data_IF_055562393437
#
_entry.id   IF_055562393437
#
_cell.length_a   1.000
_cell.length_b   1.000
_cell.length_c   1.000
_cell.angle_alpha   90.00
_cell.angle_beta   90.00
_cell.angle_gamma   90.00
#
_symmetry.space_group_name_H-M   'P 1'
#
loop_
_entity.id
_entity.type
_entity.pdbx_description
1 polymer ?
#
# COMPACT_ATOMS: atom_id res chain seq x y z
N UNK A 1 10.28 6.61 -13.48
CA UNK A 1 9.10 7.02 -12.05
C UNK A 1 9.01 8.38 -12.87
N UNK A 2 7.49 8.82 -12.92
CA UNK A 2 7.82 10.43 -13.62
C UNK A 2 8.06 11.23 -13.13
N UNK A 3 8.85 12.05 -13.71
CA UNK A 3 9.55 13.09 -12.85
C UNK A 3 8.94 14.36 -12.41
N UNK A 4 9.66 14.68 -11.12
CA UNK A 4 9.12 15.48 -10.34
C UNK A 4 8.50 16.84 -11.17
N UNK A 5 6.94 17.42 -10.94
CA UNK A 5 7.06 18.85 -11.10
C UNK A 5 7.75 19.72 -10.63
N UNK A 6 8.42 20.77 -11.53
CA UNK A 6 9.28 22.04 -10.52
C UNK A 6 8.55 23.19 -11.22
N UNK A 7 8.11 23.97 -10.33
CA UNK A 7 7.80 25.32 -10.22
C UNK A 7 8.72 26.12 -10.15
N UNK A 8 8.32 27.40 -11.30
CA UNK A 8 9.12 28.27 -11.70
C UNK A 8 9.46 29.32 -10.38
N UNK A 9 10.83 29.69 -9.98
CA UNK A 9 10.68 30.40 -8.23
C UNK A 9 10.21 31.96 -8.51
N UNK A 10 9.77 32.63 -9.83
CA UNK A 10 9.53 33.63 -10.52
C UNK A 10 7.93 33.73 -9.61
N UNK A 11 7.32 33.07 -9.93
CA UNK A 11 6.07 33.20 -9.97
C UNK A 11 4.92 32.93 -8.24
N UNK A 12 6.49 32.48 -7.31
CA UNK A 12 6.04 32.31 -6.28
C UNK A 12 6.60 33.64 -4.97
N UNK A 13 5.41 33.66 -4.28
CA UNK A 13 5.46 34.46 -2.74
C UNK A 13 6.43 33.78 -1.58
N UNK A 14 7.32 34.36 -1.14
CA UNK A 14 7.16 33.32 0.37
C UNK A 14 7.10 34.43 1.04
N UNK A 15 6.68 33.55 1.88
CA UNK A 15 5.95 34.47 3.80
C UNK A 15 6.44 33.44 5.09
N UNK A 16 7.29 34.02 5.60
CA UNK A 16 7.83 33.64 7.20
C UNK A 16 6.63 33.61 8.04
N UNK A 17 5.98 32.71 8.59
CA UNK A 17 5.11 33.00 9.56
C UNK A 17 5.81 32.33 11.00
N UNK A 18 4.95 32.64 12.23
CA UNK A 18 4.93 31.70 13.33
C UNK A 18 4.46 30.75 13.56
N UNK A 19 5.39 29.75 14.13
CA UNK A 19 4.16 28.29 14.00
C UNK A 19 3.66 27.62 14.78
N UNK A 20 2.20 28.55 14.81
CA UNK A 20 1.09 28.36 15.42
C UNK A 20 0.36 29.32 16.57
N UNK A 21 -0.87 28.75 17.17
CA UNK A 21 -1.22 29.51 18.24
C UNK A 21 -1.75 28.26 19.11
N UNK A 22 -1.08 27.40 19.28
CA UNK A 22 -1.36 25.73 20.28
C UNK A 22 -0.43 25.89 20.99
N UNK A 23 -0.33 24.67 21.66
CA UNK A 23 0.08 24.01 22.69
C UNK A 23 1.57 23.54 22.39
N UNK A 24 2.42 24.19 21.99
CA UNK A 24 3.82 24.12 21.22
C UNK A 24 4.85 24.22 22.08
N UNK A 25 5.88 23.29 21.87
CA UNK A 25 6.85 24.12 23.10
C UNK A 25 7.61 25.36 22.12
N UNK A 26 8.17 26.44 23.39
CA UNK A 26 8.80 27.72 23.39
C UNK A 26 9.21 27.43 22.18
N UNK A 27 10.08 27.24 21.72
CA UNK A 27 10.82 27.18 19.96
C UNK A 27 9.97 27.36 19.03
N UNK A 28 8.59 27.01 18.98
CA UNK A 28 7.92 26.73 17.79
C UNK A 28 6.98 27.64 18.10
N UNK A 29 6.82 28.85 19.20
CA UNK A 29 6.09 30.12 19.26
C UNK A 29 7.24 31.05 18.74
N UNK A 30 8.35 31.24 19.36
CA UNK A 30 8.98 32.26 19.27
C UNK A 30 9.97 32.19 17.53
N UNK A 31 9.93 31.11 17.64
CA UNK A 31 10.67 31.11 15.83
C UNK A 31 9.54 31.50 14.66
N UNK A 32 10.44 31.88 13.68
CA UNK A 32 9.28 31.91 12.36
C UNK A 32 9.67 30.90 11.31
N UNK A 33 9.68 29.72 11.99
CA UNK A 33 10.11 28.11 10.72
C UNK A 33 8.99 27.77 10.15
N UNK A 34 7.53 28.40 10.37
CA UNK A 34 6.45 28.08 9.12
C UNK A 34 6.35 29.02 8.06
N UNK A 35 6.95 28.07 7.15
CA UNK A 35 7.00 28.74 5.67
C UNK A 35 5.07 28.57 4.59
N UNK A 36 4.75 30.11 4.47
CA UNK A 36 3.60 29.96 3.85
C UNK A 36 4.01 30.24 2.55
N UNK A 37 3.58 29.67 1.07
CA UNK A 37 3.93 29.54 -0.41
C UNK A 37 2.93 30.07 -1.14
N UNK A 38 2.84 31.38 -1.84
CA UNK A 38 1.43 31.77 -2.33
C UNK A 38 1.89 31.84 -4.09
N UNK A 39 1.18 30.66 -4.59
CA UNK A 39 1.79 31.03 -6.19
C UNK A 39 1.01 31.85 -6.93
N UNK A 40 1.14 32.99 -7.32
CA UNK A 40 1.03 34.03 -8.09
C UNK A 40 -0.10 33.98 -9.07
N UNK A 41 0.40 32.97 -9.96
CA UNK A 41 -1.06 33.00 -10.82
C UNK A 41 -1.99 32.42 -10.56
N UNK A 42 -1.97 31.33 -10.22
CA UNK A 42 -3.45 30.02 -9.32
C UNK A 42 -3.77 30.84 -8.65
N UNK A 43 -3.32 32.13 -7.54
CA UNK A 43 -3.77 32.20 -6.39
C UNK A 43 -3.22 31.42 -4.50
N UNK A 44 -2.86 30.12 -5.61
CA UNK A 44 -2.54 28.70 -4.42
C UNK A 44 -1.63 28.93 -3.16
N UNK A 45 -2.48 28.85 -2.25
CA UNK A 45 -1.82 28.91 -1.06
C UNK A 45 -1.61 27.59 -0.34
N UNK A 46 -0.08 27.57 0.05
CA UNK A 46 0.26 26.51 0.88
C UNK A 46 1.40 26.65 1.97
N UNK A 47 0.43 25.97 2.74
CA UNK A 47 1.45 26.06 4.45
C UNK A 47 2.73 24.78 4.64
N UNK A 48 3.75 25.21 4.82
CA UNK A 48 4.56 23.99 5.65
C UNK A 48 5.06 24.13 7.24
N UNK A 49 4.92 23.29 8.01
CA UNK A 49 5.55 23.31 9.32
C UNK A 49 5.77 21.67 9.69
N UNK A 50 6.43 21.10 9.10
CA UNK A 50 6.86 19.67 9.07
C UNK A 50 8.32 19.97 10.15
N UNK A 51 9.37 20.53 10.14
CA UNK A 51 9.94 20.44 10.65
C UNK A 51 10.50 21.73 11.69
N UNK A 52 11.38 22.07 12.32
CA UNK A 52 12.14 22.57 12.78
C UNK A 52 12.72 24.12 12.19
N UNK A 53 13.31 23.75 11.29
CA UNK A 53 14.16 24.36 10.26
C UNK A 53 13.33 25.08 9.30
N UNK A 54 13.82 26.12 8.85
CA UNK A 54 12.86 27.14 8.17
C UNK A 54 13.46 26.64 6.40
N UNK A 55 14.55 26.29 6.15
CA UNK A 55 14.80 25.79 4.64
C UNK A 55 14.43 24.80 4.03
N UNK A 56 14.31 23.64 5.72
CA UNK A 56 13.69 22.41 5.15
C UNK A 56 12.06 22.48 4.97
N UNK A 57 11.49 23.60 5.87
CA UNK A 57 9.97 24.12 5.75
C UNK A 57 9.94 24.18 4.13
N UNK A 58 10.70 25.64 3.61
CA UNK A 58 10.88 25.81 2.47
C UNK A 58 10.77 24.75 1.03
N UNK A 59 11.74 24.15 1.44
CA UNK A 59 11.97 22.70 0.19
C UNK A 59 10.50 21.70 0.36
N UNK A 60 9.89 21.64 1.19
CA UNK A 60 8.92 20.58 1.61
C UNK A 60 7.70 21.89 0.95
N UNK A 61 7.39 22.76 1.46
CA UNK A 61 6.32 24.09 0.71
C UNK A 61 6.45 24.04 -0.95
N UNK A 62 7.75 23.74 -1.37
CA UNK A 62 7.94 24.15 -3.12
C UNK A 62 7.33 22.56 -3.42
N UNK A 63 7.75 21.41 -2.97
CA UNK A 63 7.24 19.97 -3.35
C UNK A 63 5.79 19.65 -3.61
N UNK A 64 4.95 20.58 -2.09
CA UNK A 64 3.66 20.30 -2.58
C UNK A 64 3.07 21.29 -3.08
N UNK A 65 3.61 22.21 -3.48
CA UNK A 65 3.10 23.25 -4.02
C UNK A 65 2.93 22.87 -5.59
N UNK A 66 4.35 22.72 -6.46
CA UNK A 66 4.31 21.64 -7.22
C UNK A 66 3.72 20.40 -7.16
N UNK A 67 3.64 19.15 -6.56
CA UNK A 67 1.99 18.29 -6.87
C UNK A 67 1.09 18.68 -7.11
N UNK A 68 0.25 20.05 -6.23
CA UNK A 68 -0.84 20.54 -6.24
C UNK A 68 -0.78 20.98 -7.68
N UNK A 69 -0.07 21.66 -7.97
CA UNK A 69 0.10 22.10 -9.21
C UNK A 69 -0.71 21.36 -10.51
N UNK A 70 1.21 20.26 -10.58
CA UNK A 70 0.38 18.73 -11.57
C UNK A 70 -0.79 18.18 -11.29
N UNK A 71 -1.23 17.91 -10.18
CA UNK A 71 -2.67 17.74 -9.83
C UNK A 71 -4.30 18.30 -10.79
N UNK A 72 -3.55 19.49 -10.66
CA UNK A 72 -4.64 20.14 -11.72
C UNK A 72 -4.39 20.67 -12.93
N UNK A 73 -3.06 20.93 -13.36
CA UNK A 73 -2.81 20.80 -15.01
C UNK A 73 -2.96 19.55 -15.30
N UNK A 74 -2.38 18.41 -14.33
CA UNK A 74 -2.23 17.26 -15.42
C UNK A 74 -3.75 15.99 -15.20
N UNK A 75 -4.14 16.32 -13.93
CA UNK A 75 -5.17 15.56 -13.23
C UNK A 75 -5.15 14.18 -13.53
N UNK A 76 -5.60 13.07 -14.21
CA UNK A 76 -5.56 11.49 -14.44
C UNK A 76 -3.79 11.57 -14.57
N UNK A 77 -3.57 12.26 -15.37
CA UNK A 77 -1.99 11.98 -15.71
C UNK A 77 -0.95 12.14 -14.55
N UNK A 78 -1.62 12.97 -13.57
CA UNK A 78 -0.71 13.61 -12.55
C UNK A 78 0.21 12.08 -11.88
N UNK A 79 1.45 12.85 -11.99
CA UNK A 79 2.60 11.80 -10.93
C UNK A 79 1.90 11.02 -9.81
N UNK A 80 0.73 12.23 -8.81
CA UNK A 80 0.72 11.53 -7.62
C UNK A 80 -0.47 10.27 -8.08
N UNK A 81 -1.17 10.01 -9.06
CA UNK A 81 -2.02 8.73 -9.26
C UNK A 81 -1.40 7.99 -10.43
N UNK A 82 -0.41 8.20 -11.13
CA UNK A 82 0.48 7.25 -12.22
C UNK A 82 1.26 6.31 -10.61
N UNK A 83 1.93 6.88 -9.54
CA UNK A 83 2.09 5.98 -8.31
C UNK A 83 1.52 5.21 -7.40
N UNK A 84 0.14 6.07 -7.69
CA UNK A 84 -0.83 5.03 -7.14
C UNK A 84 -1.12 3.87 -7.45
N UNK A 85 -1.56 4.44 -8.93
CA UNK A 85 -2.05 3.51 -9.86
C UNK A 85 -0.64 1.48 -10.03
N UNK A 86 0.34 2.26 -9.98
CA UNK A 86 1.81 1.54 -9.66
C UNK A 86 2.02 0.65 -8.33
N UNK A 87 1.28 1.22 -7.67
CA UNK A 87 1.45 0.95 -6.15
C UNK A 87 0.03 -0.55 -6.39
N UNK A 88 -0.98 0.27 -6.33
CA UNK A 88 -2.22 -0.96 -6.95
C UNK A 88 -1.63 -2.30 -7.57
N UNK A 89 -1.09 -1.75 -8.46
CA UNK A 89 -0.68 -3.01 -9.78
C UNK A 89 -0.24 -4.21 -8.82
N UNK A 90 0.98 -3.20 -8.08
CA UNK A 90 2.18 -4.50 -7.05
C UNK A 90 1.41 -4.93 -6.37
N UNK A 91 0.71 -4.05 -5.79
CA UNK A 91 -0.05 -5.19 -4.55
C UNK A 91 -1.24 -6.10 -5.44
N UNK A 92 -1.63 -5.73 -6.27
CA UNK A 92 -2.72 -6.69 -6.64
C UNK A 92 -1.68 -7.43 -7.27
N UNK A 93 -0.53 -7.76 -8.01
CA UNK A 93 0.42 -9.03 -8.23
C UNK A 93 0.59 -9.80 -7.10
N UNK A 94 1.43 -9.30 -6.21
CA UNK A 94 1.26 -9.93 -5.38
C UNK A 94 0.05 -10.83 -4.49
N UNK A 95 -1.11 -10.07 -4.26
CA UNK A 95 -1.96 -10.36 -3.42
C UNK A 95 -2.53 -11.92 -4.27
N UNK A 96 -2.73 -11.92 -5.77
CA UNK A 96 -2.59 -13.14 -7.20
C UNK A 96 -1.57 -14.21 -6.35
N UNK A 97 -0.41 -13.86 -6.62
CA UNK A 97 0.63 -14.82 -6.36
C UNK A 97 0.74 -15.45 -5.11
N UNK A 98 0.05 -14.82 -4.10
CA UNK A 98 -0.28 -15.70 -2.69
C UNK A 98 -1.49 -16.47 -2.29
N UNK A 99 -2.71 -15.77 -3.07
CA UNK A 99 -3.70 -16.69 -3.38
C UNK A 99 -3.32 -17.81 -4.56
N UNK A 100 -2.48 -18.21 -5.27
CA UNK A 100 -2.52 -19.19 -6.29
C UNK A 100 -1.58 -19.61 -5.32
N UNK A 101 -0.52 -19.78 -4.63
CA UNK A 101 0.23 -20.39 -4.08
C UNK A 101 -0.50 -21.24 -3.16
N UNK A 102 -1.55 -20.26 -1.90
CA UNK A 102 -2.41 -21.10 -1.11
C UNK A 102 -2.96 -21.91 -1.79
N UNK A 103 -3.78 -22.10 -2.73
CA UNK A 103 -4.89 -22.52 -3.38
C UNK A 103 -4.30 -24.04 -3.73
N UNK A 104 -3.33 -23.60 -4.12
CA UNK A 104 -2.08 -25.13 -4.67
C UNK A 104 -1.74 -25.86 -3.39
N UNK A 105 -1.42 -24.92 -2.50
CA UNK A 105 -1.36 -25.94 -0.72
C UNK A 105 -2.33 -26.50 -0.72
N UNK A 106 -3.50 -26.33 -0.51
CA UNK A 106 -4.87 -26.29 -0.32
C UNK A 106 -5.08 -27.59 -0.89
N UNK A 107 -5.00 -27.83 -2.30
CA UNK A 107 -5.61 -29.00 -3.45
C UNK A 107 -4.36 -29.89 -3.08
N UNK A 108 -3.51 -29.87 -2.72
CA UNK A 108 -2.06 -31.04 -2.55
C UNK A 108 -2.46 -31.44 -1.21
N UNK A 109 -3.02 -30.66 -0.22
CA UNK A 109 -3.47 -31.27 0.81
C UNK A 109 -4.45 -32.17 0.64
N UNK A 110 -5.54 -31.57 0.27
CA UNK A 110 -6.77 -32.35 -0.41
C UNK A 110 -6.08 -33.44 -1.07
N UNK A 111 -5.78 -33.66 -2.02
CA UNK A 111 -5.37 -35.01 -2.54
C UNK A 111 -4.12 -35.37 -1.65
N UNK A 112 -3.48 -35.27 -1.20
CA UNK A 112 -3.03 -36.24 -0.06
C UNK A 112 -3.93 -36.68 0.82
N UNK A 113 -4.78 -36.22 0.99
CA UNK A 113 -5.85 -36.59 2.35
C UNK A 113 -6.73 -37.78 1.96
N UNK A 114 -7.02 -37.55 0.14
CA UNK A 114 -7.76 -38.08 -0.23
C UNK A 114 -7.18 -39.92 -0.56
N UNK A 115 -5.95 -39.49 -0.58
CA UNK A 115 -4.78 -40.97 -0.68
C UNK A 115 -4.69 -41.51 0.38
N UNK A 116 -4.78 -40.83 1.63
CA UNK A 116 -4.97 -41.60 2.85
C UNK A 116 -5.90 -42.23 2.87
N UNK A 117 -6.99 -41.54 2.77
CA UNK A 117 -8.16 -41.95 3.21
C UNK A 117 -8.20 -43.90 2.42
N UNK A 118 -7.69 -43.39 0.85
CA UNK A 118 -8.10 -44.93 -0.11
C UNK A 118 -6.96 -45.85 0.43
N UNK A 119 -5.79 -45.29 1.17
CA UNK A 119 -5.17 -46.71 1.81
C UNK A 119 -5.48 -47.28 2.91
N UNK A 120 -6.36 -46.61 3.77
CA UNK A 120 -6.95 -47.17 4.88
C UNK A 120 -8.56 -47.45 5.07
N UNK A 121 -8.98 -48.04 4.05
CA UNK A 121 -9.93 -48.68 3.38
C UNK A 121 -9.99 -50.09 3.55
N UNK A 122 -10.23 -50.81 4.74
CA UNK A 122 -10.32 -52.16 5.14
C UNK A 122 -10.04 -53.17 3.96
N UNK A 123 -9.42 -53.88 3.63
CA UNK A 123 -9.46 -55.42 2.65
C UNK A 123 -10.21 -55.86 3.25
N UNK A 124 -11.71 -56.47 2.73
CA UNK A 124 -12.81 -57.16 3.33
C UNK A 124 -11.92 -57.98 3.03
N UNK A 125 -12.45 -59.07 4.04
CA UNK A 125 -11.77 -60.69 4.73
C UNK A 125 -11.78 -61.40 3.95
N UNK A 126 -11.28 -62.23 3.38
CA UNK A 126 -11.17 -63.55 3.16
C UNK A 126 -12.25 -64.11 3.82
N UNK A 127 -13.05 -65.05 3.31
CA UNK A 127 -14.00 -65.89 3.75
C UNK A 127 -13.43 -67.48 3.25
N UNK A 128 -12.82 -67.67 3.63
CA UNK A 128 -12.60 -69.33 3.87
C UNK A 128 -12.73 -69.82 4.71
N UNK A 129 -12.70 -70.63 5.73
CA UNK A 129 -13.46 -72.12 5.21
C UNK A 129 -14.36 -72.74 6.33
N UNK A 130 -14.91 -73.57 5.39
CA UNK A 130 -15.87 -74.96 6.20
C UNK A 130 -16.33 -75.16 7.10
N UNK A 131 -17.26 -75.65 7.69
CA UNK A 131 -17.82 -76.58 8.26
C UNK A 131 -19.41 -76.70 8.32
N UNK A 132 -20.21 -77.85 7.44
CA UNK A 132 -20.56 -78.78 8.02
C UNK A 132 -21.08 -79.72 7.38
N UNK A 133 -20.06 -80.90 7.56
CA UNK A 133 -20.54 -82.04 7.06
C UNK A 133 -21.94 -82.79 7.34
N UNK A 134 -22.83 -83.19 6.68
CA UNK A 134 -24.33 -83.96 7.06
C UNK A 134 -23.96 -84.96 6.34
N UNK A 135 -23.99 -86.36 6.96
CA UNK A 135 -24.22 -87.28 7.00
C UNK A 135 -25.65 -87.43 6.98
N UNK A 136 -26.14 -88.06 5.93
CA UNK A 136 -27.24 -88.68 6.61
C UNK A 136 -28.09 -89.85 5.16
N UNK A 137 -28.45 -91.39 5.08
CA UNK A 137 -29.18 -92.38 4.71
C UNK A 137 -28.78 -92.53 3.49
#
# INVERSE_FOLDING_TARGET
>A
MPPRPKVAESEIHEKFIKGGSGNGGQKINKTNSKVQLTHIPTGMVVTSQATRSRDQNRKIAREILAMKLDEIENGSHSRAQLLLARKQMVKRRAKRKTKAKYKKLDEKKAEENTEKRKQNEPSDRIKDEDEEIIVVK
#
